data_IF_265540929590
#
_entry.id   IF_265540929590
#
_cell.length_a   1.000
_cell.length_b   1.000
_cell.length_c   1.000
_cell.angle_alpha   90.00
_cell.angle_beta   90.00
_cell.angle_gamma   90.00
#
_symmetry.space_group_name_H-M   'P 1'
#
loop_
_entity.id
_entity.type
_entity.pdbx_description
1 polymer ?
#
# COMPACT_ATOMS: atom_id res chain seq x y z
N UNK A 1 -9.68 21.53 -18.17
CA UNK A 1 -9.21 21.14 -17.18
C UNK A 1 -8.09 20.31 -17.21
N UNK A 2 -6.57 20.63 -17.58
CA UNK A 2 -5.70 20.05 -18.25
C UNK A 2 -5.58 18.97 -16.38
N UNK A 3 -5.36 17.41 -16.52
CA UNK A 3 -4.97 16.88 -15.49
C UNK A 3 -3.68 16.53 -15.93
N UNK A 4 -2.89 16.84 -14.89
CA UNK A 4 -1.52 17.08 -14.55
C UNK A 4 -1.18 15.15 -14.27
N UNK A 5 -1.20 14.99 -15.53
CA UNK A 5 -0.27 13.31 -16.32
C UNK A 5 1.33 13.69 -15.86
N UNK A 6 2.06 14.54 -15.92
CA UNK A 6 3.67 14.41 -15.99
C UNK A 6 4.18 14.97 -14.63
N UNK A 7 3.82 13.98 -13.45
CA UNK A 7 5.14 13.88 -12.16
C UNK A 7 4.37 12.89 -11.51
N UNK A 8 5.19 11.70 -12.27
CA UNK A 8 5.45 10.17 -11.53
C UNK A 8 5.69 10.63 -10.14
N UNK A 9 4.83 10.58 -9.01
CA UNK A 9 5.18 10.85 -7.75
C UNK A 9 6.70 10.16 -7.49
N UNK A 10 7.45 10.50 -6.81
CA UNK A 10 8.36 9.59 -6.10
C UNK A 10 7.41 8.78 -5.66
N UNK A 11 8.19 7.71 -5.12
CA UNK A 11 7.37 6.39 -4.29
C UNK A 11 6.65 7.33 -2.73
N UNK A 12 7.99 8.14 -2.56
CA UNK A 12 7.78 8.70 -0.95
C UNK A 12 6.74 9.51 -1.42
N UNK A 13 6.49 10.66 -2.18
CA UNK A 13 5.28 11.65 -2.47
C UNK A 13 3.79 10.65 -2.73
N UNK A 14 3.76 9.63 -3.52
CA UNK A 14 2.75 9.17 -3.70
C UNK A 14 2.43 8.12 -2.35
N UNK A 15 3.17 7.85 -1.68
CA UNK A 15 2.90 7.27 -0.27
C UNK A 15 2.23 8.39 0.84
N UNK A 16 2.79 9.34 1.07
CA UNK A 16 2.32 10.45 1.60
C UNK A 16 1.16 11.09 1.26
N UNK A 17 0.90 10.74 -0.24
CA UNK A 17 -0.36 11.77 -0.76
C UNK A 17 -1.91 10.71 -0.58
N UNK A 18 -1.23 9.76 -0.52
CA UNK A 18 -2.02 8.04 -0.06
C UNK A 18 -2.59 7.32 1.36
N UNK A 19 -1.30 8.51 2.41
CA UNK A 19 -1.34 7.76 3.64
C UNK A 19 -2.53 7.49 4.31
N UNK A 20 -3.51 7.72 4.50
CA UNK A 20 -4.70 7.52 5.45
C UNK A 20 -5.03 6.25 4.41
N UNK A 21 -5.33 6.38 2.71
CA UNK A 21 -6.14 5.27 2.23
C UNK A 21 -5.18 3.75 2.31
N UNK A 22 -3.72 4.11 1.99
CA UNK A 22 -3.06 2.90 2.72
C UNK A 22 -2.67 1.91 3.90
N UNK A 23 -3.29 3.26 4.83
CA UNK A 23 -3.15 2.63 6.64
C UNK A 23 -4.54 1.96 6.27
N UNK A 24 -5.94 2.44 6.06
CA UNK A 24 -7.26 2.03 5.54
C UNK A 24 -6.93 0.79 5.04
N UNK A 25 -6.34 0.54 3.75
CA UNK A 25 -5.88 -0.73 3.35
C UNK A 25 -5.28 -1.85 3.72
N UNK A 26 -4.10 -1.24 4.60
CA UNK A 26 -3.65 -2.28 5.43
C UNK A 26 -4.26 -2.72 6.77
N UNK A 27 -5.50 -1.90 7.31
CA UNK A 27 -6.09 -2.26 8.50
C UNK A 27 -6.78 -3.54 7.48
N UNK A 28 -7.57 -3.28 6.62
CA UNK A 28 -8.64 -4.09 5.98
C UNK A 28 -7.79 -5.71 5.73
N UNK A 29 -6.85 -5.60 5.37
CA UNK A 29 -6.30 -6.55 4.72
C UNK A 29 -5.80 -7.45 5.73
N UNK A 30 -4.61 -6.35 6.46
CA UNK A 30 -3.16 -7.43 7.30
C UNK A 30 -3.86 -6.71 8.82
N UNK A 31 -4.66 -5.63 9.22
CA UNK A 31 -4.87 -5.84 10.34
C UNK A 31 -4.32 -4.51 11.20
N UNK A 32 -4.48 -4.43 12.23
CA UNK A 32 -3.52 -3.54 13.23
C UNK A 32 -1.46 -3.71 12.93
N UNK A 33 -1.41 -4.82 12.73
CA UNK A 33 -0.08 -5.16 12.85
C UNK A 33 0.42 -4.26 11.24
N UNK A 34 -0.31 -4.73 10.15
CA UNK A 34 0.24 -4.08 8.99
C UNK A 34 -0.45 -2.68 8.81
N UNK A 35 -1.67 -2.07 9.35
CA UNK A 35 -1.42 -0.33 9.59
C UNK A 35 -0.56 -0.29 10.19
N UNK A 36 0.59 -0.64 11.55
CA UNK A 36 0.84 0.00 12.33
C UNK A 36 2.51 -0.18 11.37
N UNK A 37 2.75 -0.97 10.55
CA UNK A 37 3.79 -1.09 9.48
C UNK A 37 3.94 0.12 8.26
N UNK A 38 2.82 0.43 8.07
CA UNK A 38 2.32 0.99 7.28
C UNK A 38 2.30 2.88 7.56
N UNK A 39 1.90 3.09 8.64
CA UNK A 39 1.84 3.95 9.77
C UNK A 39 3.57 4.42 9.69
N UNK A 40 4.36 3.30 10.67
CA UNK A 40 5.95 3.87 10.71
C UNK A 40 6.55 4.29 9.50
N UNK A 41 5.98 3.49 8.23
CA UNK A 41 6.64 3.95 6.90
C UNK A 41 6.59 5.13 6.50
N UNK A 42 5.14 6.03 7.18
CA UNK A 42 4.72 6.91 6.86
C UNK A 42 5.96 8.07 7.40
N UNK A 43 5.57 7.60 8.80
CA UNK A 43 6.29 8.74 9.92
C UNK A 43 7.89 8.77 9.67
N UNK A 44 8.34 7.30 9.06
CA UNK A 44 9.26 7.59 8.86
C UNK A 44 10.33 8.51 7.65
N UNK A 45 9.17 8.21 6.48
CA UNK A 45 9.59 9.37 5.28
C UNK A 45 9.27 10.95 5.75
N UNK A 46 8.80 11.07 6.33
CA UNK A 46 8.08 12.50 7.10
C UNK A 46 9.40 12.85 7.75
N UNK A 47 10.21 12.31 8.29
CA UNK A 47 11.53 12.60 9.48
C UNK A 47 13.16 12.48 8.92
N UNK A 48 13.09 11.38 7.69
CA UNK A 48 14.14 11.55 7.09
C UNK A 48 14.44 11.09 5.60
N UNK A 49 15.40 11.41 4.73
CA UNK A 49 15.46 11.08 4.10
C UNK A 49 15.47 9.11 3.47
N UNK A 50 14.47 8.65 3.38
CA UNK A 50 14.96 7.06 3.55
C UNK A 50 16.29 6.40 2.51
N UNK A 51 16.91 5.55 3.03
CA UNK A 51 17.75 4.51 1.96
C UNK A 51 17.05 3.76 1.14
N UNK A 52 17.25 3.67 -0.04
CA UNK A 52 16.78 3.67 -1.20
C UNK A 52 16.29 1.55 -1.07
N UNK A 53 17.04 1.39 -0.12
CA UNK A 53 16.87 -0.57 0.55
C UNK A 53 16.08 -0.73 1.03
N UNK A 54 16.20 0.21 2.38
CA UNK A 54 15.13 0.15 3.34
C UNK A 54 13.52 0.47 2.95
N UNK A 55 13.77 1.67 2.16
CA UNK A 55 12.28 1.80 1.14
C UNK A 55 12.06 0.97 0.22
N UNK A 56 12.90 0.21 -0.22
CA UNK A 56 12.21 -0.97 -1.66
C UNK A 56 11.49 -2.05 -0.84
N UNK A 57 12.51 -2.32 0.57
CA UNK A 57 11.73 -3.59 1.16
C UNK A 57 10.02 -3.49 1.80
N UNK A 58 10.24 -2.56 2.37
CA UNK A 58 8.44 -1.70 2.73
C UNK A 58 7.86 -1.55 1.36
N UNK A 59 8.40 -0.87 0.39
CA UNK A 59 6.95 -1.49 -0.95
C UNK A 59 7.29 -2.12 -1.53
N UNK A 60 7.87 -3.39 -1.52
CA UNK A 60 7.59 -4.78 -1.65
C UNK A 60 6.68 -5.57 -0.60
N UNK A 61 6.64 -5.16 0.80
CA UNK A 61 5.94 -5.71 1.59
C UNK A 61 4.24 -5.00 1.69
N UNK A 62 4.40 -3.97 1.06
CA UNK A 62 3.17 -3.14 0.89
C UNK A 62 2.44 -3.29 -0.74
N UNK A 63 2.92 -3.69 -1.16
CA UNK A 63 2.83 -4.44 -2.55
C UNK A 63 2.55 -6.00 -2.65
N UNK A 64 2.93 -6.67 -1.93
CA UNK A 64 2.72 -8.07 -1.68
C UNK A 64 1.34 -8.32 -0.67
N UNK A 65 1.00 -7.23 0.14
CA UNK A 65 -0.08 -7.10 1.01
C UNK A 65 -1.52 -6.48 0.35
N UNK A 66 -1.50 -5.35 -0.84
CA UNK A 66 -2.62 -5.17 -1.34
C UNK A 66 -2.85 -6.10 -2.56
N UNK A 67 -1.53 -6.68 -3.29
CA UNK A 67 -1.24 -7.53 -4.38
C UNK A 67 -2.29 -9.00 -3.70
N UNK A 68 -2.83 -9.08 -2.65
CA UNK A 68 -3.24 -10.48 -1.97
C UNK A 68 -2.41 -11.65 -2.09
N UNK A 69 -1.01 -11.48 -2.15
CA UNK A 69 0.02 -12.32 -2.00
C UNK A 69 -0.20 -13.19 -1.54
N UNK A 70 -0.68 -13.09 -0.30
CA UNK A 70 -0.68 -13.98 1.10
C UNK A 70 -2.05 -14.67 1.32
N UNK A 71 -3.24 -14.55 0.67
CA UNK A 71 -4.62 -15.30 0.86
C UNK A 71 -4.68 -16.15 0.73
N UNK A 72 -3.68 -16.94 0.10
CA UNK A 72 -3.50 -18.33 -0.47
C UNK A 72 -3.58 -19.27 0.76
N UNK A 73 -2.98 -18.66 1.75
CA UNK A 73 -2.60 -19.17 3.32
C UNK A 73 -3.25 -18.87 4.06
N UNK A 74 -4.39 -20.01 4.47
CA UNK A 74 -5.33 -20.05 5.56
C UNK A 74 -4.94 -19.70 6.73
N UNK A 75 -3.74 -20.08 6.94
CA UNK A 75 -3.07 -19.82 8.51
C UNK A 75 -2.49 -18.30 8.84
N UNK A 76 -3.01 -17.55 7.94
CA UNK A 76 -2.67 -16.37 8.44
C UNK A 76 -4.23 -15.38 7.87
N UNK A 77 -3.65 -14.09 8.80
CA UNK A 77 -4.58 -12.89 9.21
C UNK A 77 -5.05 -12.62 7.49
N UNK A 78 -4.07 -12.77 6.39
CA UNK A 78 -4.62 -11.95 5.24
C UNK A 78 -5.59 -12.42 4.58
N UNK A 79 -5.68 -14.07 5.06
CA UNK A 79 -6.49 -15.08 4.23
C UNK A 79 -7.75 -14.12 4.59
N UNK A 80 -7.99 -15.03 6.20
CA UNK A 80 -9.23 -14.51 7.16
C UNK A 80 -10.02 -13.30 7.19
N UNK A 81 -9.31 -12.28 6.71
CA UNK A 81 -9.81 -10.97 6.24
C UNK A 81 -10.00 -10.71 5.06
N UNK A 82 -9.21 -11.06 3.79
CA UNK A 82 -9.87 -11.18 2.80
C UNK A 82 -11.22 -11.93 1.93
N UNK A 83 -10.84 -13.15 3.02
CA UNK A 83 -12.60 -13.72 2.72
C UNK A 83 -13.52 -13.10 3.43
N UNK A 84 -13.51 -12.20 4.45
CA UNK A 84 -14.45 -11.18 5.06
C UNK A 84 -14.96 -10.03 4.06
N UNK A 85 -14.02 -9.91 3.01
CA UNK A 85 -14.66 -8.74 2.03
C UNK A 85 -15.44 -9.09 1.03
N UNK A 86 -16.42 -7.45 1.22
CA UNK A 86 -17.57 -8.31 0.37
C UNK A 86 -16.94 -8.07 -1.43
N UNK A 87 -17.01 -8.91 -2.32
CA UNK A 87 -16.18 -8.87 -3.52
C UNK A 87 -16.92 -7.60 -4.48
N UNK A 88 -18.22 -7.18 -3.95
CA UNK A 88 -19.10 -6.00 -4.79
C UNK A 88 -18.72 -4.82 -3.91
N UNK A 89 -17.53 -4.88 -2.88
CA UNK A 89 -17.60 -3.78 -2.46
C UNK A 89 -16.84 -2.69 -2.93
N UNK A 90 -17.13 -1.43 -3.01
CA UNK A 90 -15.86 -0.30 -3.58
C UNK A 90 -14.78 -0.25 -3.09
N UNK A 91 -14.12 -0.93 -1.85
CA UNK A 91 -13.03 -1.05 -1.38
C UNK A 91 -11.78 -1.62 -2.33
N UNK A 92 -12.70 -2.80 -2.69
CA UNK A 92 -11.94 -3.67 -4.32
C UNK A 92 -11.10 -2.30 -4.92
N UNK A 93 -12.04 -1.43 -5.40
CA UNK A 93 -11.53 -0.43 -6.87
C UNK A 93 -10.12 0.14 -5.89
N UNK A 94 -10.53 0.71 -5.05
CA UNK A 94 -9.54 1.75 -4.25
C UNK A 94 -8.20 0.78 -3.86
N UNK A 95 -8.28 -0.22 -3.32
CA UNK A 95 -7.13 -1.31 -3.20
C UNK A 95 -6.52 -1.07 -4.44
N UNK A 96 -7.07 -1.63 -5.61
CA UNK A 96 -6.46 -2.13 -7.20
C UNK A 96 -6.18 -0.35 -7.61
N UNK A 97 -6.51 0.17 -6.91
CA UNK A 97 -5.90 1.74 -7.80
C UNK A 97 -3.91 2.09 -6.71
N UNK A 98 -4.91 2.03 -5.35
CA UNK A 98 -3.55 1.86 -4.98
C UNK A 98 -2.30 1.01 -5.16
N UNK A 99 -2.73 -0.56 -5.50
CA UNK A 99 -1.50 -1.23 -5.64
C UNK A 99 -1.13 -0.68 -7.49
N UNK A 100 -1.64 -0.06 -8.04
CA UNK A 100 -1.25 0.43 -9.73
C UNK A 100 -0.41 1.24 -9.32
N UNK A 101 -0.78 2.70 -8.45
CA UNK A 101 -0.39 4.00 -8.55
C UNK A 101 0.94 3.09 -7.87
N UNK A 102 1.17 2.35 -6.49
CA UNK A 102 2.17 1.82 -5.78
C UNK A 102 3.37 1.63 -6.77
N UNK A 103 3.07 0.47 -8.45
CA UNK A 103 3.54 -0.21 -9.02
C UNK A 103 3.55 1.10 -9.63
N UNK A 104 3.38 1.33 -10.19
CA UNK A 104 3.85 2.62 -11.27
C UNK A 104 4.52 3.93 -10.32
N UNK A 105 4.55 4.31 -9.79
CA UNK A 105 5.54 4.73 -8.53
C UNK A 105 6.91 4.32 -8.55
N UNK A 106 7.29 2.85 -8.49
CA UNK A 106 8.50 2.06 -7.93
C UNK A 106 9.10 1.84 -9.13
N UNK A 107 8.09 2.13 -10.78
CA UNK A 107 8.47 1.82 -12.13
C UNK A 107 10.00 2.29 -12.09
N UNK A 108 10.10 4.00 -11.65
CA UNK A 108 11.45 4.72 -11.38
C UNK A 108 12.66 4.50 -10.48
N UNK A 109 12.65 3.62 -9.64
CA UNK A 109 13.35 3.17 -8.69
C UNK A 109 14.23 2.13 -9.02
#
# INVERSE_FOLDING_TARGET
>A
MPRDFLSTPSPAAFILSNATALCSAAMLLGGRDAEARVQRLIDFMCVSPCTTSHMRRELDAMESLLGLDHVHDLDRIEAERFAAIDPMSPVIEEICLLLEGLREARAWL
#
